data_IF_252788998494
#
_entry.id   IF_252788998494
#
_cell.length_a   1.000
_cell.length_b   1.000
_cell.length_c   1.000
_cell.angle_alpha   90.00
_cell.angle_beta   90.00
_cell.angle_gamma   90.00
#
_symmetry.space_group_name_H-M   'P 1'
#
loop_
_entity.id
_entity.type
_entity.pdbx_description
1 polymer ?
#
# COMPACT_ATOMS: atom_id res chain seq x y z
N UNK A 1 -5.85 -12.37 -9.54
CA UNK A 1 -6.43 -11.89 -8.34
C UNK A 1 -7.58 -11.38 -8.09
N UNK A 2 -7.74 -11.86 -6.93
CA UNK A 2 -9.20 -12.46 -6.01
C UNK A 2 -9.93 -11.31 -5.56
N UNK A 3 -9.18 -10.06 -5.40
CA UNK A 3 -9.25 -8.63 -3.80
C UNK A 3 -8.76 -7.69 -4.45
N UNK A 4 -9.38 -6.36 -4.26
CA UNK A 4 -9.40 -4.83 -4.37
C UNK A 4 -8.39 -4.51 -3.01
N UNK A 5 -7.87 -3.06 -3.56
CA UNK A 5 -7.32 -2.08 -2.41
C UNK A 5 -8.18 -2.17 -1.17
N UNK A 6 -7.69 -1.97 0.00
CA UNK A 6 -8.44 -2.07 1.06
C UNK A 6 -9.18 -3.70 1.35
N UNK A 7 -8.72 -4.21 1.09
CA UNK A 7 -9.33 -5.69 1.45
C UNK A 7 -8.01 -6.64 1.56
N UNK A 8 -8.42 -7.92 2.09
CA UNK A 8 -7.38 -8.32 2.67
C UNK A 8 -6.72 -9.66 1.40
N UNK A 9 -5.74 -9.52 1.14
CA UNK A 9 -5.07 -10.40 -0.35
C UNK A 9 -5.77 -11.61 -0.90
N UNK A 10 -6.06 -11.78 -1.41
CA UNK A 10 -5.93 -13.02 -2.24
C UNK A 10 -5.75 -12.60 -3.61
N UNK A 11 -4.82 -13.82 -3.90
CA UNK A 11 -4.02 -13.98 -5.45
C UNK A 11 -3.68 -15.23 -5.24
N UNK A 12 -3.77 -15.82 -6.56
CA UNK A 12 -2.75 -17.32 -7.49
C UNK A 12 -1.71 -16.74 -8.27
N UNK A 13 -1.07 -17.69 -7.57
CA UNK A 13 0.21 -17.77 -8.44
C UNK A 13 0.66 -19.11 -9.40
N UNK A 14 0.12 -19.34 -10.89
CA UNK A 14 0.30 -20.44 -11.40
C UNK A 14 1.72 -21.39 -10.96
N UNK A 15 1.65 -22.44 -10.35
CA UNK A 15 2.90 -23.18 -9.95
C UNK A 15 3.38 -24.75 -11.15
N UNK A 16 4.13 -24.68 -11.98
CA UNK A 16 4.60 -24.92 -12.86
C UNK A 16 5.71 -25.98 -12.26
N UNK A 17 5.33 -27.90 -12.30
CA UNK A 17 5.88 -28.79 -11.99
C UNK A 17 7.24 -28.95 -13.15
N UNK A 18 8.00 -29.73 -12.91
CA UNK A 18 8.90 -30.31 -14.06
C UNK A 18 8.46 -31.94 -13.81
N UNK A 19 8.55 -32.63 -15.07
CA UNK A 19 8.18 -33.77 -14.94
C UNK A 19 8.81 -34.69 -13.73
N UNK A 20 8.15 -35.83 -12.99
CA UNK A 20 8.24 -36.54 -11.96
C UNK A 20 8.74 -35.82 -10.62
N UNK A 21 8.55 -34.12 -11.08
CA UNK A 21 8.44 -33.32 -9.78
C UNK A 21 7.08 -33.73 -8.83
N UNK A 22 6.92 -33.60 -7.36
CA UNK A 22 5.81 -34.29 -6.70
C UNK A 22 5.87 -32.50 -6.01
N UNK A 23 4.61 -32.18 -5.58
CA UNK A 23 4.19 -30.53 -5.02
C UNK A 23 4.48 -30.98 -3.33
N UNK A 24 4.23 -32.52 -3.49
CA UNK A 24 4.60 -32.64 -1.57
C UNK A 24 6.25 -32.11 -1.29
N UNK A 25 6.91 -32.28 -1.61
CA UNK A 25 8.40 -31.94 -1.81
C UNK A 25 8.88 -30.51 -2.06
N UNK A 26 8.40 -29.84 -2.37
CA UNK A 26 8.55 -28.33 -2.77
C UNK A 26 8.21 -27.29 -1.58
N UNK A 27 8.75 -26.89 -1.20
CA UNK A 27 8.57 -25.82 -0.13
C UNK A 27 8.62 -24.41 -0.43
N UNK A 28 7.51 -23.80 0.20
CA UNK A 28 6.91 -22.35 -0.88
C UNK A 28 6.86 -21.37 0.63
N UNK A 29 7.97 -20.24 0.66
CA UNK A 29 8.29 -19.71 1.68
C UNK A 29 8.34 -18.21 0.90
N UNK A 30 8.36 -17.03 1.75
CA UNK A 30 8.75 -15.84 1.56
C UNK A 30 10.26 -15.74 1.59
N UNK A 31 10.93 -15.25 0.78
CA UNK A 31 12.71 -15.47 1.17
C UNK A 31 12.65 -14.27 2.02
N UNK A 32 14.12 -14.33 2.70
CA UNK A 32 14.57 -13.77 3.84
C UNK A 32 14.61 -12.37 3.52
N UNK A 33 14.73 -11.30 4.26
CA UNK A 33 14.90 -9.73 4.36
C UNK A 33 16.64 -9.45 3.24
N UNK A 34 17.10 -10.33 3.63
CA UNK A 34 18.64 -10.47 3.22
C UNK A 34 18.88 -10.42 1.92
N UNK A 35 17.81 -11.42 1.46
CA UNK A 35 17.49 -11.53 -0.17
C UNK A 35 16.32 -10.43 -0.93
N UNK A 36 15.90 -9.26 0.03
CA UNK A 36 15.26 -8.32 -0.58
C UNK A 36 16.62 -6.99 -0.26
N UNK A 37 17.24 -6.80 0.38
CA UNK A 37 18.24 -5.82 0.57
C UNK A 37 19.54 -6.05 -0.76
N UNK A 38 20.03 -7.54 -1.30
CA UNK A 38 20.40 -7.82 -2.10
C UNK A 38 19.75 -7.55 -3.38
N UNK A 39 18.65 -7.85 -3.46
CA UNK A 39 18.10 -6.87 -4.80
C UNK A 39 17.65 -5.79 -5.00
N UNK A 40 17.65 -4.86 -3.67
CA UNK A 40 17.58 -3.59 -3.72
C UNK A 40 16.37 -3.18 -3.46
N UNK A 41 15.71 -4.33 -3.21
CA UNK A 41 13.62 -4.16 -2.90
C UNK A 41 13.99 -3.93 -1.32
N UNK A 42 12.90 -2.87 -0.99
CA UNK A 42 12.51 -2.74 0.61
C UNK A 42 11.56 -3.80 1.14
N UNK A 43 12.04 -4.10 2.26
CA UNK A 43 10.75 -5.06 3.07
C UNK A 43 9.55 -3.98 3.43
N UNK A 44 8.78 -4.50 3.15
CA UNK A 44 7.13 -4.08 3.64
C UNK A 44 6.89 -4.35 4.80
N UNK A 45 6.04 -4.61 5.96
CA UNK A 45 5.83 -4.63 6.69
C UNK A 45 4.97 -5.38 6.80
N UNK A 46 3.91 -4.90 5.62
CA UNK A 46 3.00 -6.06 4.88
C UNK A 46 3.11 -8.00 5.04
N UNK A 47 4.04 -7.79 4.65
CA UNK A 47 4.64 -8.94 4.05
C UNK A 47 4.58 -10.03 5.29
N UNK A 48 4.64 -9.32 6.31
CA UNK A 48 4.61 -10.25 7.68
C UNK A 48 3.42 -10.99 8.08
N UNK A 49 2.15 -10.29 7.17
CA UNK A 49 0.87 -10.73 7.41
C UNK A 49 0.49 -11.13 5.92
N UNK A 50 0.92 -11.74 5.07
CA UNK A 50 1.11 -12.22 3.81
C UNK A 50 1.68 -13.99 4.27
N UNK A 51 0.73 -15.33 3.87
CA UNK A 51 0.23 -16.45 3.73
C UNK A 51 0.63 -17.20 2.01
N UNK A 52 1.38 -18.00 2.44
CA UNK A 52 1.55 -18.75 0.86
C UNK A 52 1.15 -20.39 1.64
N UNK A 53 0.18 -20.11 0.30
CA UNK A 53 -0.31 -22.27 0.61
C UNK A 53 -0.42 -23.07 -0.63
N UNK A 54 0.29 -24.03 -0.50
CA UNK A 54 -0.07 -24.69 -2.09
C UNK A 54 -1.10 -25.16 -2.30
N UNK A 55 -1.90 -25.25 -3.12
CA UNK A 55 -3.61 -25.78 -3.94
C UNK A 55 -3.11 -26.85 -5.37
N UNK A 56 -3.77 -28.06 -4.77
CA UNK A 56 -3.80 -28.85 -6.55
C UNK A 56 -5.08 -28.27 -7.16
N UNK A 57 -4.98 -27.88 -8.25
CA UNK A 57 -6.30 -27.47 -9.12
C UNK A 57 -6.72 -28.85 -9.41
N UNK A 58 -7.88 -29.17 -9.89
CA UNK A 58 -8.88 -30.42 -10.20
C UNK A 58 -8.47 -30.53 -11.53
N UNK A 59 -7.87 -30.12 -12.22
CA UNK A 59 -7.22 -30.39 -13.51
C UNK A 59 -6.03 -31.02 -13.78
N UNK A 60 -5.45 -31.02 -12.05
CA UNK A 60 -3.86 -31.68 -11.58
C UNK A 60 -2.81 -30.54 -12.03
N UNK A 61 -3.33 -29.47 -12.20
CA UNK A 61 -1.88 -28.62 -11.80
C UNK A 61 -1.87 -28.34 -10.25
N UNK A 62 -1.13 -27.33 -10.24
CA UNK A 62 -0.50 -26.88 -9.17
C UNK A 62 -0.65 -25.23 -9.08
N UNK A 63 -0.87 -24.46 -8.06
CA UNK A 63 -1.15 -22.97 -7.76
C UNK A 63 -0.66 -22.81 -6.62
N UNK A 64 -0.39 -21.73 -5.69
CA UNK A 64 -0.02 -21.02 -4.57
C UNK A 64 -1.14 -19.76 -4.73
N UNK A 65 -1.85 -20.06 -3.13
CA UNK A 65 -2.80 -19.50 -2.97
C UNK A 65 -1.87 -18.15 -2.25
N UNK A 66 -2.23 -16.97 -2.40
CA UNK A 66 -1.43 -16.01 -1.44
C UNK A 66 -2.83 -15.03 -0.89
N UNK A 67 -2.66 -14.79 0.17
CA UNK A 67 -3.59 -14.57 1.37
C UNK A 67 -2.92 -13.67 2.71
N UNK A 68 -3.69 -12.81 2.90
CA UNK A 68 -3.28 -11.61 3.91
C UNK A 68 -4.61 -11.58 4.91
N UNK A 69 -3.73 -11.55 6.44
CA UNK A 69 -5.05 -11.47 7.64
C UNK A 69 -5.26 -10.01 7.77
N UNK A 70 -4.87 -9.02 7.03
CA UNK A 70 -4.99 -7.60 7.26
C UNK A 70 -5.28 -6.58 5.65
N UNK A 71 -6.07 -5.85 5.36
CA UNK A 71 -6.56 -5.30 3.84
C UNK A 71 -5.48 -4.59 3.84
N UNK A 72 -4.92 -5.02 2.36
CA UNK A 72 -4.07 -4.04 1.63
C UNK A 72 -3.96 -3.02 1.62
N UNK A 73 -3.37 -2.01 1.77
CA UNK A 73 -3.66 -0.45 1.33
C UNK A 73 -2.45 -0.55 0.82
N UNK A 74 -1.61 -1.04 -0.29
CA UNK A 74 -0.79 -0.47 -0.89
C UNK A 74 -1.18 -1.05 -2.06
N UNK A 75 -1.46 0.11 -3.13
CA UNK A 75 -2.00 0.10 -4.50
C UNK A 75 -0.82 -1.00 -5.35
N UNK A 76 0.71 -1.24 -4.56
CA UNK A 76 1.50 -2.33 -5.10
C UNK A 76 1.79 -3.10 -4.14
N UNK A 77 1.82 -4.22 -3.94
CA UNK A 77 3.04 -5.13 -3.11
C UNK A 77 4.05 -5.60 -3.90
N UNK A 78 5.00 -5.39 -3.49
CA UNK A 78 6.58 -6.65 -4.13
C UNK A 78 6.87 -7.30 -3.62
N UNK A 79 7.25 -8.46 -3.25
CA UNK A 79 7.71 -9.84 -2.82
C UNK A 79 8.57 -10.38 -3.51
N UNK A 80 9.66 -11.02 -2.58
CA UNK A 80 10.61 -12.36 -3.37
C UNK A 80 10.14 -13.63 -2.70
N UNK A 81 9.04 -14.85 -3.81
CA UNK A 81 8.99 -15.56 -3.59
C UNK A 81 9.90 -16.56 -3.80
N UNK A 82 10.42 -17.24 -2.81
CA UNK A 82 11.59 -18.66 -2.31
C UNK A 82 10.59 -20.39 -2.90
N UNK A 83 11.11 -20.56 -3.37
CA UNK A 83 10.26 -21.93 -3.79
C UNK A 83 11.77 -23.10 -3.74
N UNK A 84 11.44 -23.90 -2.95
CA UNK A 84 12.70 -25.16 -2.52
C UNK A 84 12.46 -26.59 -2.81
N UNK A 85 13.10 -27.61 -3.67
CA UNK A 85 12.68 -28.66 -3.88
C UNK A 85 14.03 -28.96 -3.84
N UNK A 86 13.98 -30.84 -3.86
CA UNK A 86 15.77 -31.90 -3.49
C UNK A 86 16.72 -31.35 -4.21
N UNK A 87 16.36 -30.58 -5.54
CA UNK A 87 17.09 -30.32 -6.49
C UNK A 87 17.94 -28.85 -6.10
N UNK A 88 17.24 -28.05 -5.58
CA UNK A 88 17.94 -26.66 -5.53
C UNK A 88 16.64 -25.63 -4.96
N UNK A 89 16.87 -24.32 -5.31
CA UNK A 89 16.05 -23.64 -4.82
C UNK A 89 15.60 -22.23 -5.68
N UNK A 90 14.55 -21.79 -6.38
CA UNK A 90 14.34 -20.75 -7.00
C UNK A 90 13.89 -19.55 -6.12
N UNK A 91 14.34 -18.21 -6.15
CA UNK A 91 14.00 -16.90 -6.31
C UNK A 91 13.41 -16.15 -7.25
N UNK A 92 11.92 -15.52 -7.16
CA UNK A 92 11.49 -14.99 -7.88
C UNK A 92 10.40 -13.85 -7.59
N UNK A 93 10.85 -12.74 -8.05
CA UNK A 93 10.29 -11.50 -7.75
C UNK A 93 8.73 -11.51 -8.31
N UNK A 94 8.04 -10.98 -7.25
CA UNK A 94 6.43 -10.87 -8.00
C UNK A 94 6.24 -9.70 -7.66
N UNK A 95 4.83 -8.51 -8.37
CA UNK A 95 4.56 -7.57 -8.54
C UNK A 95 3.32 -7.69 -8.41
N UNK A 96 2.13 -7.60 -7.24
CA UNK A 96 1.16 -7.54 -7.32
C UNK A 96 0.38 -5.84 -7.05
N UNK A 97 -0.26 -6.07 -8.26
CA UNK A 97 -0.91 -4.75 -8.73
C UNK A 97 -2.33 -4.97 -8.17
N UNK A 98 -2.87 -3.73 -7.31
CA UNK A 98 -4.12 -3.55 -6.72
C UNK A 98 -4.51 -2.45 -7.41
N UNK A 99 -5.46 -2.68 -8.31
CA UNK A 99 -6.03 -1.36 -9.16
C UNK A 99 -6.60 -0.15 -8.01
N UNK A 100 -5.46 1.19 -8.63
CA UNK A 100 -6.18 2.17 -7.36
C UNK A 100 -7.88 2.14 -7.81
N UNK A 101 -9.02 3.55 -6.73
CA UNK A 101 -9.41 3.35 -7.06
C UNK A 101 -9.94 4.81 -8.05
N UNK A 102 -10.92 4.21 -9.10
CA UNK A 102 -11.40 4.67 -10.20
C UNK A 102 -10.72 6.54 -10.18
N UNK A 103 -10.66 7.09 -8.77
CA UNK A 103 -10.09 8.33 -9.55
C UNK A 103 -8.76 8.37 -10.13
N UNK A 104 -8.00 7.78 -10.23
CA UNK A 104 -6.54 7.73 -10.96
C UNK A 104 -6.42 7.88 -12.47
N UNK A 105 -7.81 7.79 -12.82
CA UNK A 105 -7.87 7.75 -14.14
C UNK A 105 -8.57 9.55 -14.72
N UNK A 106 -8.23 10.32 -13.97
CA UNK A 106 -8.63 11.95 -13.93
C UNK A 106 -7.40 13.04 -14.29
N UNK A 107 -6.39 12.19 -15.03
CA UNK A 107 -5.17 12.69 -16.00
C UNK A 107 -5.87 13.29 -17.23
N UNK A 108 -7.03 14.46 -16.65
CA UNK A 108 -7.51 15.22 -17.81
C UNK A 108 -7.11 16.61 -17.46
N UNK A 109 -6.38 16.96 -18.31
CA UNK A 109 -5.36 18.46 -18.30
C UNK A 109 -6.77 19.60 -18.19
N UNK A 110 -6.30 20.37 -17.38
CA UNK A 110 -7.40 21.19 -16.72
C UNK A 110 -7.89 22.10 -18.33
N UNK A 111 -9.02 22.39 -18.81
CA UNK A 111 -9.89 23.10 -19.30
C UNK A 111 -9.99 24.64 -18.33
N UNK A 112 -9.51 25.53 -18.43
CA UNK A 112 -10.35 26.72 -17.98
C UNK A 112 -11.19 27.24 -19.01
N UNK A 113 -12.45 26.75 -18.11
CA UNK A 113 -13.83 27.28 -18.04
C UNK A 113 -13.74 28.68 -17.29
N UNK A 114 -13.55 29.59 -17.86
CA UNK A 114 -14.14 30.61 -17.28
C UNK A 114 -15.85 30.62 -16.43
N UNK A 115 -15.34 31.38 -15.09
CA UNK A 115 -16.37 31.66 -14.13
C UNK A 115 -17.51 32.16 -14.45
N UNK A 116 -19.01 31.72 -13.86
CA UNK A 116 -19.85 32.56 -13.37
C UNK A 116 -19.85 31.97 -12.16
N UNK A 117 -20.19 32.61 -11.23
CA UNK A 117 -21.26 33.29 -10.85
C UNK A 117 -22.27 32.52 -9.42
N UNK A 118 -22.09 33.02 -8.13
CA UNK A 118 -22.12 33.41 -7.16
C UNK A 118 -24.11 32.98 -6.95
N UNK A 119 -24.35 32.05 -6.08
CA UNK A 119 -25.89 32.01 -5.68
C UNK A 119 -25.45 31.63 -4.39
N UNK A 120 -26.06 32.56 -3.06
CA UNK A 120 -25.86 32.42 -1.29
C UNK A 120 -27.25 31.33 -1.20
N UNK A 121 -26.15 29.59 -0.85
CA UNK A 121 -27.15 29.10 -0.04
C UNK A 121 -26.68 28.59 1.37
N UNK A 122 -27.07 29.42 2.54
CA UNK A 122 -27.08 29.17 4.08
C UNK A 122 -27.38 27.71 4.24
N UNK A 123 -26.18 26.71 4.39
CA UNK A 123 -26.50 25.94 5.08
C UNK A 123 -26.11 25.63 6.47
N UNK A 124 -26.89 25.41 7.13
CA UNK A 124 -27.19 24.83 8.38
C UNK A 124 -26.51 23.16 8.85
N UNK A 125 -25.31 22.71 8.93
CA UNK A 125 -25.48 21.27 9.62
C UNK A 125 -25.86 21.12 10.48
N UNK A 126 -26.83 20.81 11.06
CA UNK A 126 -27.35 20.31 11.88
C UNK A 126 -27.00 18.36 11.80
N UNK A 127 -25.80 18.02 12.76
CA UNK A 127 -25.92 16.60 12.94
C UNK A 127 -25.23 16.17 14.27
N UNK A 128 -25.70 16.26 14.95
CA UNK A 128 -25.02 15.28 16.50
C UNK A 128 -24.98 13.93 15.91
N UNK A 129 -24.04 13.32 15.82
CA UNK A 129 -23.90 12.22 15.37
C UNK A 129 -22.79 12.26 16.84
N UNK A 130 -23.28 11.29 17.68
CA UNK A 130 -22.49 10.83 18.89
C UNK A 130 -21.53 9.48 18.31
N UNK A 131 -20.31 9.57 17.76
CA UNK A 131 -19.40 8.13 17.63
C UNK A 131 -18.67 8.19 19.07
N UNK A 132 -18.87 7.42 19.34
CA UNK A 132 -17.92 6.45 20.67
C UNK A 132 -16.72 6.90 20.61
N UNK A 133 -16.32 7.37 21.57
CA UNK A 133 -15.08 7.73 22.04
C UNK A 133 -14.21 6.37 22.91
N UNK A 134 -13.69 5.19 22.05
CA UNK A 134 -13.23 3.78 22.63
C UNK A 134 -11.98 3.55 21.56
N UNK A 135 -11.44 3.89 20.87
CA UNK A 135 -10.73 4.20 20.18
C UNK A 135 -9.40 4.82 19.55
N UNK A 136 -9.35 6.13 20.29
CA UNK A 136 -8.74 7.16 20.23
C UNK A 136 -7.30 7.62 20.36
N UNK A 137 -7.27 6.55 21.39
CA UNK A 137 -5.52 6.69 22.62
C UNK A 137 -4.23 6.78 21.90
N UNK A 138 -4.14 6.42 20.54
CA UNK A 138 -2.95 6.05 19.89
C UNK A 138 -2.50 6.29 18.70
N UNK A 139 -3.66 6.95 18.03
CA UNK A 139 -3.25 7.43 16.83
C UNK A 139 -3.81 8.56 16.54
N UNK A 140 -4.56 9.35 17.21
CA UNK A 140 -4.65 11.05 17.25
C UNK A 140 -3.81 11.82 17.48
N UNK A 141 -2.66 11.47 18.09
CA UNK A 141 -1.43 12.22 18.48
C UNK A 141 -0.47 12.15 17.81
N UNK A 142 -0.23 11.75 16.47
CA UNK A 142 0.41 11.85 15.54
C UNK A 142 0.22 12.92 14.49
N UNK A 143 -1.06 13.27 14.30
CA UNK A 143 -1.33 14.20 12.97
C UNK A 143 -1.45 15.68 14.01
N UNK A 144 -0.52 16.36 13.20
CA UNK A 144 -0.24 17.90 14.13
C UNK A 144 -1.04 18.41 12.93
N UNK A 145 -1.22 20.28 13.31
CA UNK A 145 -1.59 20.42 12.19
C UNK A 145 -0.42 21.45 10.81
N UNK A 146 0.99 20.87 11.29
CA UNK A 146 2.10 21.20 10.77
C UNK A 146 2.95 20.21 10.05
N UNK A 147 1.88 18.38 10.45
CA UNK A 147 2.48 17.62 9.90
C UNK A 147 1.71 16.14 10.09
N UNK A 148 2.64 14.88 10.05
CA UNK A 148 2.72 13.53 10.81
C UNK A 148 3.85 13.39 11.09
N UNK A 149 3.81 12.54 12.51
CA UNK A 149 4.91 11.90 12.90
C UNK A 149 4.76 11.74 14.55
N UNK A 150 5.67 10.63 15.13
CA UNK A 150 6.93 10.00 14.39
C UNK A 150 6.43 8.88 13.44
N UNK A 151 6.93 8.26 12.14
CA UNK A 151 6.65 7.74 11.14
C UNK A 151 6.84 6.24 12.06
N UNK A 152 6.06 5.16 12.54
CA UNK A 152 6.05 3.87 13.09
C UNK A 152 6.06 2.94 11.75
N UNK A 153 6.86 1.96 12.10
CA UNK A 153 7.21 0.80 11.32
C UNK A 153 5.73 -0.07 10.67
N UNK A 154 4.44 0.48 11.18
CA UNK A 154 3.36 0.24 10.35
C UNK A 154 2.60 1.39 9.49
N UNK A 155 3.38 2.54 9.49
CA UNK A 155 3.03 3.65 8.28
C UNK A 155 3.50 3.19 7.25
N UNK A 156 2.86 3.86 6.50
CA UNK A 156 2.85 3.73 4.79
C UNK A 156 2.39 5.22 4.10
N UNK A 157 3.31 5.43 4.01
CA UNK A 157 2.88 6.86 2.96
C UNK A 157 2.01 7.22 2.34
N UNK A 158 0.92 6.49 2.11
CA UNK A 158 -0.36 6.24 1.77
C UNK A 158 -1.21 6.07 3.03
N UNK A 159 -0.95 5.71 3.72
CA UNK A 159 -1.70 5.74 4.78
C UNK A 159 -1.26 7.22 5.88
N UNK A 160 -0.22 7.75 5.85
CA UNK A 160 0.04 8.95 6.59
C UNK A 160 -0.85 10.08 5.42
N UNK A 161 -0.50 10.44 3.56
CA UNK A 161 -1.33 11.19 2.46
C UNK A 161 -2.47 10.98 2.80
N UNK A 162 -3.58 9.52 3.04
CA UNK A 162 -5.44 9.38 3.62
C UNK A 162 -4.96 10.26 4.91
N UNK A 163 -4.57 10.52 5.76
CA UNK A 163 -4.93 10.92 7.12
C UNK A 163 -4.36 12.83 6.82
N UNK A 164 -3.62 13.07 6.09
CA UNK A 164 -3.13 14.53 6.17
C UNK A 164 -4.00 15.07 5.16
N UNK A 165 -4.55 14.20 4.05
CA UNK A 165 -5.37 14.71 2.79
C UNK A 165 -7.07 15.18 3.31
N UNK A 166 -7.43 14.28 4.35
CA UNK A 166 -9.06 14.47 4.82
C UNK A 166 -8.96 15.87 5.74
N UNK A 167 -7.73 16.72 5.98
CA UNK A 167 -8.11 17.95 6.64
C UNK A 167 -7.23 19.13 5.32
N UNK A 168 -7.27 18.80 4.26
CA UNK A 168 -7.12 19.65 2.92
C UNK A 168 -7.96 19.17 1.77
N UNK A 169 -8.32 20.25 1.08
CA UNK A 169 -9.08 20.01 -0.48
C UNK A 169 -7.92 19.89 -1.34
N UNK A 170 -6.98 18.68 -0.98
CA UNK A 170 -5.84 18.15 -1.87
C UNK A 170 -6.49 16.73 -2.10
N UNK A 171 -5.71 16.03 -3.61
CA UNK A 171 -6.16 14.44 -3.20
C UNK A 171 -5.30 14.18 -2.71
N UNK A 172 -5.37 12.79 -2.40
CA UNK A 172 -4.56 12.23 -1.76
C UNK A 172 -3.36 11.82 -2.19
N UNK A 173 -3.25 11.76 -3.93
CA UNK A 173 -2.30 11.55 -4.57
C UNK A 173 -1.73 12.77 -4.54
N UNK A 174 -1.93 14.21 -4.47
CA UNK A 174 -1.19 14.91 -4.51
C UNK A 174 -0.78 15.15 -3.41
N UNK A 175 -1.02 15.02 -2.27
CA UNK A 175 -0.42 14.38 -0.75
C UNK A 175 0.49 13.53 -0.96
N UNK A 176 0.19 12.38 -1.61
CA UNK A 176 1.53 11.52 -1.39
C UNK A 176 2.92 11.83 -2.13
N UNK A 177 2.52 12.56 -3.58
CA UNK A 177 3.69 12.91 -4.34
C UNK A 177 4.29 14.04 -3.74
N UNK A 178 3.55 15.10 -2.73
CA UNK A 178 4.19 16.05 -2.14
C UNK A 178 5.10 16.11 -1.11
N UNK A 179 4.40 14.89 -0.31
CA UNK A 179 5.37 14.16 1.20
C UNK A 179 6.34 13.10 0.49
N UNK A 180 6.32 12.68 -0.71
CA UNK A 180 7.57 12.47 -1.24
C UNK A 180 8.49 13.22 -1.59
N UNK A 181 8.33 14.12 -2.27
CA UNK A 181 9.33 15.13 -2.33
C UNK A 181 9.92 15.94 -1.53
N UNK A 182 8.94 16.24 -0.50
CA UNK A 182 9.52 17.48 0.79
C UNK A 182 10.19 16.46 1.38
N UNK A 183 10.48 15.46 1.80
CA UNK A 183 11.02 14.47 3.15
C UNK A 183 11.72 13.63 2.05
N UNK A 184 12.60 13.89 1.20
CA UNK A 184 13.22 12.64 0.76
C UNK A 184 13.91 11.63 1.90
N UNK A 185 14.56 12.46 2.93
CA UNK A 185 15.73 11.95 3.92
C UNK A 185 14.65 10.93 4.88
N UNK A 186 13.27 10.78 4.70
CA UNK A 186 12.54 10.20 5.20
C UNK A 186 12.29 8.44 4.70
N UNK A 187 12.76 8.75 3.49
CA UNK A 187 12.71 7.24 2.33
C UNK A 187 14.26 6.65 2.18
N UNK A 188 14.32 5.39 1.88
CA UNK A 188 15.46 4.72 2.23
C UNK A 188 15.62 4.58 0.77
N UNK A 189 16.87 4.92 0.36
CA UNK A 189 17.22 4.71 -1.11
C UNK A 189 16.36 5.22 -2.31
N UNK A 190 15.35 6.65 -2.14
CA UNK A 190 14.72 7.13 -2.75
C UNK A 190 13.58 6.00 -3.22
N UNK A 191 12.94 5.53 -2.08
CA UNK A 191 11.88 4.98 -2.79
C UNK A 191 10.84 5.07 -1.78
N UNK A 192 9.55 5.11 -2.65
CA UNK A 192 8.45 5.40 -1.84
C UNK A 192 7.68 4.50 -0.37
N UNK A 193 7.78 3.28 -0.85
CA UNK A 193 7.32 2.67 0.00
C UNK A 193 8.26 2.41 1.25
N UNK A 194 9.82 2.52 1.02
CA UNK A 194 10.37 2.69 2.33
C UNK A 194 10.62 3.73 3.44
N UNK A 195 9.56 3.44 4.12
CA UNK A 195 9.48 4.71 5.41
C UNK A 195 10.61 4.19 6.23
N UNK A 196 11.24 5.49 6.87
CA UNK A 196 12.38 4.94 8.31
C UNK A 196 11.38 5.83 9.18
N UNK A 197 11.25 4.42 9.93
CA UNK A 197 10.55 4.91 11.43
C UNK A 197 11.63 6.15 12.07
N UNK A 198 10.62 6.77 13.20
CA UNK A 198 10.87 7.39 13.95
C UNK A 198 11.36 9.07 12.92
N UNK A 199 10.75 8.93 12.05
CA UNK A 199 11.30 10.24 11.15
C UNK A 199 9.39 11.08 11.45
N UNK A 200 9.67 12.41 11.20
CA UNK A 200 8.25 12.99 10.91
C UNK A 200 8.27 13.91 9.20
N UNK A 201 7.09 13.85 8.95
CA UNK A 201 6.54 14.54 7.86
C UNK A 201 5.93 15.99 7.76
N UNK A 202 6.42 16.78 7.55
CA UNK A 202 5.76 17.90 7.18
C UNK A 202 4.82 18.14 6.39
N UNK A 203 3.42 18.50 6.65
CA UNK A 203 2.04 18.50 6.27
C UNK A 203 2.43 19.83 5.31
N UNK A 204 1.92 20.15 3.87
CA UNK A 204 1.85 21.00 2.78
C UNK A 204 0.76 21.66 2.44
N UNK A 205 0.41 22.41 2.12
CA UNK A 205 -0.61 23.03 1.22
C UNK A 205 -0.26 22.76 0.09
N UNK A 206 -0.68 22.01 -0.76
CA UNK A 206 -0.66 21.83 -2.31
C UNK A 206 -0.83 23.58 -2.42
N UNK A 207 0.25 24.41 -3.02
CA UNK A 207 -0.62 25.46 -3.56
C UNK A 207 -0.87 25.64 -4.77
N UNK A 208 -1.97 25.83 -4.78
CA UNK A 208 -2.55 26.11 -6.23
C UNK A 208 -1.57 27.18 -7.36
N UNK A 209 -1.50 26.10 -8.76
CA UNK A 209 -0.80 26.70 -9.77
C UNK A 209 -1.06 27.85 -9.86
N UNK A 210 -0.21 29.01 -9.87
CA UNK A 210 -0.54 30.33 -10.20
C UNK A 210 -0.96 30.01 -11.56
#
# INVERSE_FOLDING_TARGET
>A
MHSALNQSLDAEIALVLSPGEQLSNVNITLAAPDKFDELGIPWSYYLSKVRFEKITTPSGGAKIRVTSREALKEPLLEFILEVSWPKGNLYRQFTVLVDPPTTYQHLSRPVITRQYEQDDYAYKPKSKRRVSDEARVDTASKVSGEGYGPVSKNDTLWNIAERLSHNSNASIEQMLIALYQENPHAFYKANINALTAGKSFKKFLVKKPL
#
